data_IF_520336237269
#
_entry.id   IF_520336237269
#
_cell.length_a   1.000
_cell.length_b   1.000
_cell.length_c   1.000
_cell.angle_alpha   90.00
_cell.angle_beta   90.00
_cell.angle_gamma   90.00
#
_symmetry.space_group_name_H-M   'P 1'
#
loop_
_entity.id
_entity.type
_entity.pdbx_description
1 polymer ?
#
# COMPACT_ATOMS: atom_id res chain seq x y z
N UNK A 1 -2.70 1.08 13.03
CA UNK A 1 -2.10 1.21 11.54
C UNK A 1 -2.27 1.63 10.62
N UNK A 2 -3.60 1.04 9.70
CA UNK A 2 -4.14 1.78 9.07
C UNK A 2 -4.20 2.88 8.59
N UNK A 3 -5.42 3.52 9.64
CA UNK A 3 -5.28 5.04 9.46
C UNK A 3 -4.02 6.02 9.49
N UNK A 4 -3.35 5.92 10.38
CA UNK A 4 -2.00 6.36 9.88
C UNK A 4 -1.05 6.59 8.54
N UNK A 5 -1.46 4.91 8.16
CA UNK A 5 -0.67 4.99 7.02
C UNK A 5 -1.26 5.43 5.57
N UNK A 6 -2.98 5.73 5.86
CA UNK A 6 -3.56 6.13 4.82
C UNK A 6 -3.39 7.84 4.92
N UNK A 7 -3.55 8.66 6.10
CA UNK A 7 -2.43 9.75 6.57
C UNK A 7 -1.29 9.86 6.15
N UNK A 8 -0.55 8.81 6.01
CA UNK A 8 0.80 9.10 5.16
C UNK A 8 0.93 9.31 3.65
N UNK A 9 -0.64 8.28 3.47
CA UNK A 9 -0.31 8.48 1.61
C UNK A 9 -1.26 10.04 1.72
N UNK A 10 -2.14 10.04 2.09
CA UNK A 10 -2.48 11.85 1.66
C UNK A 10 -1.57 12.85 1.91
N UNK A 11 -0.32 12.87 2.95
CA UNK A 11 0.14 13.68 2.75
C UNK A 11 1.58 13.10 1.55
N UNK A 12 2.01 12.19 1.28
CA UNK A 12 2.54 11.89 -0.27
C UNK A 12 1.80 12.34 -1.18
N UNK A 13 0.82 12.71 -1.11
CA UNK A 13 -0.23 13.32 -2.53
C UNK A 13 -0.61 14.55 -2.09
N UNK A 14 0.17 15.07 -1.33
CA UNK A 14 -0.48 17.01 -0.79
C UNK A 14 -1.74 17.02 -0.62
N UNK A 15 -2.25 15.92 -0.07
CA UNK A 15 -3.51 15.83 0.66
C UNK A 15 -4.86 14.75 -0.14
N UNK A 16 -4.45 14.40 -1.14
CA UNK A 16 -5.27 14.11 -2.39
C UNK A 16 -5.24 12.48 -1.79
N UNK A 17 -6.70 11.99 -2.49
CA UNK A 17 -7.02 10.32 -1.81
C UNK A 17 -6.23 9.41 -2.98
N UNK A 18 -6.24 10.27 -4.14
CA UNK A 18 -5.50 9.25 -5.29
C UNK A 18 -4.78 10.50 -6.19
N UNK A 19 -3.98 10.14 -7.53
CA UNK A 19 -2.74 11.22 -8.26
C UNK A 19 -3.23 10.43 -9.67
N UNK A 20 -4.69 10.17 -9.48
CA UNK A 20 -5.59 9.57 -10.65
C UNK A 20 -6.56 10.52 -10.98
N UNK A 21 -6.79 10.76 -12.24
CA UNK A 21 -8.18 12.02 -12.70
C UNK A 21 -9.09 11.42 -12.23
N UNK A 22 -9.76 9.88 -11.77
CA UNK A 22 -10.59 9.89 -11.18
C UNK A 22 -10.81 10.01 -9.44
N UNK A 23 -9.87 10.56 -9.31
CA UNK A 23 -9.47 11.50 -7.58
C UNK A 23 -11.19 12.31 -7.22
N UNK A 24 -11.45 12.48 -8.49
CA UNK A 24 -12.71 13.42 -8.49
C UNK A 24 -13.68 13.03 -9.72
N UNK A 25 -15.15 13.10 -9.36
CA UNK A 25 -16.10 13.34 -10.77
C UNK A 25 -16.48 11.83 -10.99
N UNK A 26 -15.96 10.74 -10.17
CA UNK A 26 -16.78 9.36 -10.63
C UNK A 26 -17.87 9.47 -9.67
N UNK A 27 -19.06 8.67 -10.49
CA UNK A 27 -20.27 8.46 -10.05
C UNK A 27 -20.86 7.33 -9.41
N UNK A 28 -19.70 6.40 -9.61
CA UNK A 28 -19.83 4.76 -9.02
C UNK A 28 -18.56 4.53 -8.65
N UNK A 29 -18.26 3.57 -8.00
CA UNK A 29 -16.89 3.67 -7.19
C UNK A 29 -16.47 2.88 -6.91
N UNK A 30 -15.84 1.42 -6.83
CA UNK A 30 -15.59 0.65 -5.94
C UNK A 30 -14.12 0.30 -4.91
N UNK A 31 -13.56 0.38 -4.41
CA UNK A 31 -12.65 -0.06 -3.40
C UNK A 31 -12.01 -1.61 -2.90
N UNK A 32 -11.61 -1.70 -3.40
CA UNK A 32 -11.23 -3.33 -3.79
C UNK A 32 -10.24 -3.35 -1.92
N UNK A 33 -10.12 -4.47 -1.41
CA UNK A 33 -9.46 -4.45 -0.40
C UNK A 33 -9.92 -3.66 0.67
N UNK A 34 -11.15 -2.95 1.26
CA UNK A 34 -10.96 -1.66 1.81
C UNK A 34 -10.56 -1.56 2.92
N UNK A 35 -10.07 -2.64 3.66
CA UNK A 35 -9.93 -2.91 4.87
C UNK A 35 -10.68 -2.24 6.23
N UNK A 36 -10.17 -1.37 6.84
CA UNK A 36 -11.16 -0.34 7.77
C UNK A 36 -11.75 0.32 7.28
N UNK A 37 -12.13 0.34 5.52
CA UNK A 37 -13.27 1.87 5.04
C UNK A 37 -12.59 3.09 4.83
N UNK A 38 -11.31 3.43 5.70
CA UNK A 38 -11.22 4.33 5.90
C UNK A 38 -11.24 5.31 4.61
N UNK A 39 -10.50 5.09 3.47
CA UNK A 39 -10.33 5.58 1.88
C UNK A 39 -12.03 5.75 1.29
N UNK A 40 -12.65 4.64 1.38
CA UNK A 40 -14.18 5.23 0.64
C UNK A 40 -14.58 5.60 1.45
N UNK A 41 -14.98 5.71 2.70
CA UNK A 41 -15.47 6.51 3.52
C UNK A 41 -15.05 8.37 3.15
N UNK A 42 -13.64 8.53 3.38
CA UNK A 42 -13.38 9.78 2.94
C UNK A 42 -13.71 10.19 1.24
N UNK A 43 -13.65 9.38 0.86
CA UNK A 43 -14.03 9.72 -0.74
C UNK A 43 -15.64 10.17 -0.65
N UNK A 44 -16.54 8.95 -0.26
CA UNK A 44 -17.43 9.33 -0.15
C UNK A 44 -17.97 10.46 0.67
N UNK A 45 -17.24 11.16 1.52
CA UNK A 45 -17.76 12.50 2.78
C UNK A 45 -17.11 13.47 1.24
N UNK A 46 -16.18 13.75 0.70
CA UNK A 46 -15.82 14.65 -0.49
C UNK A 46 -16.84 14.70 -1.49
N UNK A 47 -17.10 13.51 -2.03
CA UNK A 47 -18.15 13.41 -2.88
C UNK A 47 -19.76 12.88 -2.85
N UNK A 48 -20.32 13.89 -2.55
CA UNK A 48 -21.73 13.44 -1.86
C UNK A 48 -22.50 12.91 -3.14
N UNK A 49 -22.12 13.35 -4.79
CA UNK A 49 -23.09 12.59 -5.53
C UNK A 49 -22.63 11.19 -6.18
N UNK A 50 -21.32 10.73 -5.59
CA UNK A 50 -20.96 9.41 -5.86
C UNK A 50 -20.88 8.58 -5.03
N UNK A 51 -21.79 7.37 -5.38
CA UNK A 51 -21.83 5.96 -4.96
C UNK A 51 -20.67 5.06 -4.30
N UNK A 52 -20.35 5.61 -3.18
CA UNK A 52 -19.16 4.45 -3.21
C UNK A 52 -19.44 2.85 -2.55
N UNK A 53 -18.63 2.22 -3.15
CA UNK A 53 -18.91 0.38 -2.69
C UNK A 53 -17.33 0.26 -2.26
N UNK A 54 -16.99 -0.23 -0.73
CA UNK A 54 -15.99 -0.94 -0.53
C UNK A 54 -16.22 -2.44 0.15
N UNK A 55 -15.05 -3.00 -1.29
CA UNK A 55 -15.13 -5.10 -0.67
C UNK A 55 -13.62 -4.84 0.59
N UNK A 56 -14.47 -5.89 0.95
CA UNK A 56 -13.18 -6.76 1.58
C UNK A 56 -13.79 -8.18 2.10
N UNK A 57 -12.91 -9.46 2.33
CA UNK A 57 -13.12 -10.52 2.83
C UNK A 57 -13.83 -10.85 4.76
N UNK A 58 -13.47 -9.18 5.10
CA UNK A 58 -13.39 -9.11 6.18
C UNK A 58 -14.26 -7.96 6.72
N UNK A 59 -14.98 -8.24 7.84
CA UNK A 59 -16.66 -7.49 8.29
C UNK A 59 -16.03 -6.95 9.44
N UNK A 60 -14.80 -5.43 8.82
CA UNK A 60 -14.27 -4.69 10.07
C UNK A 60 -14.95 -3.43 9.97
N UNK A 61 -15.21 -3.10 8.74
CA UNK A 61 -16.00 -1.76 9.00
C UNK A 61 -17.29 -1.41 9.60
N UNK A 62 -16.77 0.04 10.20
CA UNK A 62 -17.53 0.51 10.76
C UNK A 62 -19.32 0.90 10.62
N UNK A 63 -19.94 0.74 11.22
CA UNK A 63 -21.64 1.01 10.90
C UNK A 63 -22.11 2.26 10.90
N UNK A 64 -21.68 2.71 10.65
CA UNK A 64 -21.77 4.41 10.68
C UNK A 64 -20.90 5.64 9.72
N UNK A 65 -21.74 5.49 8.60
CA UNK A 65 -20.82 5.70 7.11
C UNK A 65 -21.54 6.84 6.68
N UNK A 66 -21.22 7.66 5.55
CA UNK A 66 -21.83 8.71 4.57
C UNK A 66 -22.81 7.37 3.82
N UNK A 67 -23.68 8.71 3.95
CA UNK A 67 -25.04 7.95 3.00
C UNK A 67 -24.87 7.18 1.88
N UNK A 68 -23.86 7.76 0.75
CA UNK A 68 -23.29 7.79 -0.31
C UNK A 68 -22.65 6.53 -0.61
N UNK A 69 -22.48 5.90 1.03
CA UNK A 69 -21.19 4.44 1.51
C UNK A 69 -21.93 3.58 1.71
N UNK A 70 -21.16 2.04 1.10
CA UNK A 70 -21.43 0.69 1.52
C UNK A 70 -20.64 0.03 1.50
N UNK A 71 -20.33 -1.55 2.34
CA UNK A 71 -19.77 -1.98 2.31
C UNK A 71 -20.32 -3.42 2.54
N UNK A 72 -19.87 -4.31 1.70
CA UNK A 72 -19.67 -6.05 1.33
C UNK A 72 -18.59 -6.47 1.62
N UNK A 73 -18.85 -7.76 2.40
CA UNK A 73 -17.75 -8.82 2.19
C UNK A 73 -18.07 -9.49 1.13
N UNK A 74 -16.80 -9.85 0.45
CA UNK A 74 -17.00 -10.12 -1.17
C UNK A 74 -15.46 -10.37 -1.10
N UNK A 75 -15.22 -11.80 -2.16
CA UNK A 75 -13.62 -12.14 -2.96
C UNK A 75 -13.78 -11.35 -4.34
N UNK A 76 -13.10 -10.08 -4.14
CA UNK A 76 -12.73 -9.39 -5.15
C UNK A 76 -12.22 -10.25 -6.13
N UNK A 77 -11.59 -11.84 -5.65
CA UNK A 77 -11.02 -12.92 -6.81
C UNK A 77 -11.81 -13.43 -7.88
N UNK A 78 -13.26 -13.97 -7.56
CA UNK A 78 -14.46 -14.40 -7.17
C UNK A 78 -14.48 -13.39 -8.62
N UNK A 79 -15.81 -14.20 -9.15
CA UNK A 79 -17.12 -13.76 -10.43
C UNK A 79 -17.58 -12.56 -10.04
N UNK A 80 -17.53 -11.40 -10.19
CA UNK A 80 -18.08 -9.99 -10.16
C UNK A 80 -19.74 -10.47 -9.82
N UNK A 81 -20.72 -9.62 -8.94
CA UNK A 81 -21.99 -10.09 -8.84
C UNK A 81 -22.84 -8.64 -9.64
N UNK A 82 -22.10 -7.92 -9.57
CA UNK A 82 -22.35 -6.22 -10.09
C UNK A 82 -22.72 -6.57 -11.20
N UNK A 83 -24.07 -6.19 -11.70
CA UNK A 83 -24.43 -6.08 -13.34
C UNK A 83 -24.02 -4.26 -14.11
N UNK A 84 -23.84 -3.33 -13.15
CA UNK A 84 -23.95 -2.16 -13.44
C UNK A 84 -21.78 -1.69 -13.41
N UNK A 85 -21.18 -1.65 -14.18
CA UNK A 85 -19.96 -1.28 -14.26
C UNK A 85 -20.11 0.45 -13.38
N UNK A 86 -18.65 0.11 -12.88
CA UNK A 86 -17.96 1.27 -11.92
C UNK A 86 -17.40 2.13 -12.97
N UNK A 87 -17.45 3.72 -12.80
CA UNK A 87 -16.36 4.51 -13.24
C UNK A 87 -15.04 4.66 -12.67
N UNK A 88 -14.52 3.90 -11.46
CA UNK A 88 -13.64 4.49 -10.85
C UNK A 88 -13.08 2.90 -9.89
N UNK A 89 -12.66 1.95 -10.04
CA UNK A 89 -12.41 0.90 -9.45
C UNK A 89 -10.38 1.26 -8.74
N UNK A 90 -10.45 1.21 -7.42
CA UNK A 90 -9.09 1.50 -6.58
C UNK A 90 -8.84 0.33 -6.07
N UNK A 91 -7.33 0.05 -5.59
CA UNK A 91 -6.97 -0.82 -5.00
C UNK A 91 -5.35 -0.39 -4.35
N UNK A 92 -5.86 -0.32 -2.97
CA UNK A 92 -3.88 -0.25 -2.34
C UNK A 92 -3.59 -0.96 -1.18
N UNK A 93 -2.83 -1.38 -1.16
CA UNK A 93 -1.85 -2.04 -0.76
C UNK A 93 -2.19 -3.57 -0.85
N UNK A 94 -2.21 -4.11 -2.17
CA UNK A 94 -2.76 -5.20 -2.26
C UNK A 94 -2.08 -5.50 -3.13
N UNK A 95 -0.57 -5.59 -2.99
CA UNK A 95 0.40 -6.47 -3.73
C UNK A 95 0.31 -8.35 -3.53
N UNK A 96 -0.73 -8.69 -2.99
CA UNK A 96 -1.21 -10.22 -2.82
C UNK A 96 -2.10 -10.65 -3.69
N UNK A 97 -2.91 -9.54 -3.97
CA UNK A 97 -4.12 -10.06 -4.84
C UNK A 97 -3.58 -10.60 -6.42
N UNK A 98 -4.58 -11.08 -6.96
CA UNK A 98 -4.32 -11.57 -8.75
C UNK A 98 -4.75 -11.14 -9.47
N UNK A 99 -5.41 -10.05 -9.42
CA UNK A 99 -5.90 -9.28 -10.53
C UNK A 99 -6.04 -7.86 -10.97
N UNK A 100 -5.96 -7.51 -12.18
CA UNK A 100 -5.69 -6.13 -12.96
C UNK A 100 -6.68 -5.03 -12.17
N UNK A 101 -6.38 -3.82 -11.55
CA UNK A 101 -7.31 -2.93 -10.82
C UNK A 101 -6.77 -1.94 -11.71
N UNK A 102 -7.94 -0.71 -12.03
CA UNK A 102 -7.81 0.86 -12.51
C UNK A 102 -6.38 1.20 -11.83
N UNK A 103 -6.67 1.43 -10.51
CA UNK A 103 -5.86 2.18 -10.03
C UNK A 103 -5.35 1.38 -8.77
N UNK A 104 -3.95 0.83 -8.99
CA UNK A 104 -2.81 0.50 -7.71
C UNK A 104 -2.16 1.21 -7.12
N UNK A 105 -1.94 1.28 -5.95
CA UNK A 105 -1.03 1.58 -4.79
C UNK A 105 -0.29 1.13 -3.72
N UNK A 106 0.94 0.69 -4.18
CA UNK A 106 1.96 -0.08 -3.08
C UNK A 106 3.40 0.44 -2.84
N UNK A 107 3.55 0.06 -1.67
CA UNK A 107 5.26 0.16 -1.49
C UNK A 107 5.80 -0.96 -1.43
N UNK A 108 7.49 -0.60 -1.93
CA UNK A 108 8.19 -1.98 -2.43
C UNK A 108 9.28 -1.97 -1.68
N UNK A 109 9.83 -3.78 -1.26
CA UNK A 109 10.77 -3.88 -0.51
C UNK A 109 12.02 -4.16 -2.17
N UNK A 110 13.30 -3.87 -2.08
CA UNK A 110 13.78 -3.63 -0.74
C UNK A 110 13.87 -2.14 -0.30
N UNK A 111 13.97 -2.02 0.65
CA UNK A 111 14.59 -0.55 1.18
C UNK A 111 15.98 0.38 0.01
N UNK A 112 15.58 1.33 -0.20
CA UNK A 112 16.23 1.90 -1.28
C UNK A 112 17.06 3.36 -0.60
N UNK A 113 18.10 3.82 -1.14
CA UNK A 113 18.44 5.11 -0.48
C UNK A 113 19.60 5.84 -1.77
N UNK A 114 19.56 6.62 -1.93
CA UNK A 114 20.05 7.08 -3.65
C UNK A 114 21.62 7.78 -3.06
N UNK A 115 22.04 7.19 -1.73
CA UNK A 115 23.64 7.85 -1.44
C UNK A 115 24.62 6.08 -0.82
N UNK A 116 23.39 5.44 -0.90
CA UNK A 116 24.30 3.83 -0.39
C UNK A 116 24.14 4.06 0.67
N UNK A 117 23.30 4.97 1.75
CA UNK A 117 23.37 4.88 3.26
C UNK A 117 22.67 3.51 3.98
N UNK A 118 22.06 2.91 2.93
CA UNK A 118 20.90 1.57 3.60
C UNK A 118 22.18 0.33 3.14
N UNK A 119 22.96 0.49 2.69
CA UNK A 119 24.17 -0.43 2.04
C UNK A 119 24.75 -1.05 3.59
N UNK A 120 24.46 -2.21 3.61
CA UNK A 120 25.00 -3.11 4.71
C UNK A 120 24.32 -2.87 6.29
N UNK A 121 23.03 -2.35 6.15
CA UNK A 121 22.12 -1.85 7.34
C UNK A 121 21.30 -3.95 7.65
N UNK A 122 21.05 -3.80 8.96
CA UNK A 122 20.25 -4.53 9.16
C UNK A 122 18.88 -4.46 8.71
N UNK A 123 18.17 -3.15 8.69
CA UNK A 123 17.05 -2.72 7.57
C UNK A 123 17.09 -3.30 6.01
N UNK A 124 17.99 -3.47 5.29
CA UNK A 124 18.18 -3.64 4.10
C UNK A 124 18.33 -5.50 4.19
N UNK A 125 19.04 -5.52 5.34
CA UNK A 125 18.87 -7.31 5.34
C UNK A 125 17.79 -7.98 5.57
N UNK A 126 16.41 -7.32 6.74
CA UNK A 126 15.60 -7.62 6.55
C UNK A 126 14.57 -7.62 5.86
N UNK A 127 14.92 -6.37 5.11
CA UNK A 127 14.08 -6.08 3.98
C UNK A 127 14.23 -7.55 2.60
N UNK A 128 15.28 -7.88 2.61
CA UNK A 128 15.91 -8.85 2.01
C UNK A 128 15.01 -10.37 2.44
N UNK A 129 15.05 -10.54 3.74
CA UNK A 129 14.72 -11.92 4.27
C UNK A 129 12.85 -11.83 3.73
N UNK A 130 12.40 -10.68 4.18
CA UNK A 130 11.12 -10.18 3.86
C UNK A 130 10.33 -10.94 2.08
N UNK A 131 11.17 -10.38 1.53
CA UNK A 131 11.62 -10.60 -0.36
C UNK A 131 11.68 -12.46 -0.59
N UNK A 132 12.37 -12.79 0.32
CA UNK A 132 12.83 -14.72 0.12
C UNK A 132 12.08 -15.14 1.04
N UNK A 133 11.01 -14.82 1.66
CA UNK A 133 10.00 -15.75 2.19
C UNK A 133 8.98 -15.12 1.78
N UNK A 134 8.10 -14.18 1.43
CA UNK A 134 7.21 -13.99 0.31
C UNK A 134 7.46 -14.81 -1.04
N UNK A 135 8.55 -14.62 -1.58
CA UNK A 135 8.84 -15.37 -2.99
C UNK A 135 8.73 -16.85 -2.60
N UNK A 136 9.13 -17.67 -1.53
CA UNK A 136 8.88 -18.89 -1.23
C UNK A 136 7.43 -18.94 -1.06
N UNK A 137 6.28 -18.04 -0.65
CA UNK A 137 5.13 -18.45 -0.42
C UNK A 137 4.35 -18.26 -2.05
N UNK A 138 4.91 -17.98 -2.59
CA UNK A 138 4.06 -17.91 -4.33
C UNK A 138 3.62 -16.65 -4.85
N UNK A 139 3.63 -15.13 -3.53
CA UNK A 139 3.24 -13.90 -3.38
C UNK A 139 4.72 -12.95 -3.23
N UNK A 140 5.18 -12.85 -4.15
CA UNK A 140 6.33 -11.83 -3.98
C UNK A 140 5.86 -10.39 -3.83
N UNK A 141 6.42 -9.54 -2.63
CA UNK A 141 6.50 -8.66 -2.45
C UNK A 141 7.08 -6.96 -3.01
N UNK A 142 7.58 -7.64 -4.27
CA UNK A 142 8.91 -6.88 -5.59
C UNK A 142 7.99 -7.10 -6.86
N UNK A 143 6.68 -6.78 -6.81
CA UNK A 143 5.68 -6.87 -8.23
C UNK A 143 5.23 -6.02 -8.69
N UNK A 144 5.32 -4.47 -7.88
CA UNK A 144 4.51 -3.19 -8.33
C UNK A 144 5.31 -2.46 -9.36
N UNK A 145 6.78 -3.02 -9.76
CA UNK A 145 7.52 -2.49 -10.72
C UNK A 145 6.50 -2.55 -12.07
N UNK A 146 6.14 -3.69 -12.19
CA UNK A 146 5.15 -4.65 -13.03
C UNK A 146 3.30 -4.40 -13.69
N UNK A 147 3.14 -3.38 -12.35
CA UNK A 147 1.82 -2.62 -12.40
C UNK A 147 1.29 -2.13 -13.87
N UNK A 148 2.16 -1.72 -14.51
CA UNK A 148 2.11 -0.37 -15.75
C UNK A 148 1.86 -1.82 -17.07
N UNK A 149 3.01 -2.69 -16.76
CA UNK A 149 3.13 -3.02 -18.12
C UNK A 149 1.70 -4.69 -17.88
N UNK A 150 1.29 -4.84 -16.66
CA UNK A 150 -0.07 -5.65 -16.26
C UNK A 150 -0.71 -5.01 -17.04
N UNK A 151 -1.54 -3.75 -16.42
CA UNK A 151 -2.52 -2.61 -16.68
C UNK A 151 -2.33 -2.81 -18.48
N UNK A 152 -1.24 -2.59 -19.15
CA UNK A 152 -1.21 -2.24 -20.69
C UNK A 152 -1.83 -3.78 -20.94
N UNK A 153 -0.86 -4.68 -20.34
CA UNK A 153 -1.33 -6.10 -21.41
C UNK A 153 -2.83 -6.26 -20.94
N UNK A 154 -3.57 -6.25 -19.54
CA UNK A 154 -4.86 -6.43 -19.82
C UNK A 154 -5.98 -5.62 -20.48
N UNK A 155 -4.97 -4.66 -21.36
CA UNK A 155 -5.68 -3.71 -22.30
C UNK A 155 -6.43 -2.32 -22.28
N UNK A 156 -5.35 -1.89 -21.18
CA UNK A 156 -6.29 -0.23 -20.09
C UNK A 156 -5.43 0.46 -21.39
N UNK A 157 -5.67 1.57 -21.68
CA UNK A 157 -5.49 2.87 -22.59
C UNK A 157 -4.93 3.73 -21.56
N UNK A 158 -3.85 4.08 -22.00
CA UNK A 158 -3.74 5.88 -20.99
C UNK A 158 -2.98 4.82 -19.83
N UNK A 159 -2.57 4.14 -19.49
CA UNK A 159 -1.65 3.95 -18.56
C UNK A 159 -0.48 4.75 -18.13
N UNK A 160 -1.03 4.71 -16.47
CA UNK A 160 0.68 6.49 -16.43
C UNK A 160 1.03 5.63 -14.92
N UNK A 161 2.35 6.13 -14.70
CA UNK A 161 2.80 5.18 -13.60
C UNK A 161 3.57 6.51 -12.94
N UNK A 162 3.48 6.71 -11.58
CA UNK A 162 3.91 7.70 -10.69
C UNK A 162 4.40 7.20 -9.98
N UNK A 163 5.65 7.51 -9.36
CA UNK A 163 6.74 6.95 -8.36
C UNK A 163 6.72 7.94 -7.41
N UNK A 164 6.76 7.69 -6.31
CA UNK A 164 6.86 8.34 -4.98
C UNK A 164 8.07 7.74 -4.17
N UNK A 165 8.91 8.28 -3.13
CA UNK A 165 9.75 7.67 -1.81
C UNK A 165 9.22 8.02 -0.87
N UNK A 166 8.87 7.09 0.05
CA UNK A 166 8.20 7.06 0.99
C UNK A 166 9.38 6.72 2.02
N UNK A 167 10.06 7.86 2.78
CA UNK A 167 10.88 7.44 3.48
C UNK A 167 11.07 6.50 4.93
N UNK A 168 12.13 6.30 5.47
CA UNK A 168 11.77 5.39 6.48
C UNK A 168 11.99 5.66 7.73
N UNK A 169 12.40 6.78 7.90
CA UNK A 169 12.52 8.10 8.92
C UNK A 169 13.14 9.27 8.93
N UNK A 170 13.06 10.69 9.74
CA UNK A 170 12.61 11.83 9.45
C UNK A 170 13.80 12.38 8.97
N UNK A 171 14.87 11.84 8.28
CA UNK A 171 15.81 12.07 7.27
C UNK A 171 15.78 13.12 6.43
N UNK A 172 14.68 13.04 5.57
CA UNK A 172 14.34 14.35 4.60
C UNK A 172 14.59 15.59 4.93
N UNK A 173 15.26 16.63 4.62
CA UNK A 173 15.08 17.89 4.67
C UNK A 173 13.75 18.44 4.49
N UNK A 174 13.02 18.27 3.51
CA UNK A 174 11.68 19.20 2.96
C UNK A 174 10.56 18.49 3.72
N UNK A 175 9.82 18.92 4.83
CA UNK A 175 9.14 19.01 5.93
C UNK A 175 7.95 18.38 5.80
N UNK A 176 7.52 17.96 4.75
CA UNK A 176 5.98 16.98 4.05
C UNK A 176 6.49 15.82 4.10
N UNK A 177 8.35 15.79 3.82
CA UNK A 177 8.71 14.34 3.50
C UNK A 177 9.20 13.80 5.05
N UNK A 178 9.67 14.74 5.61
CA UNK A 178 10.65 14.88 6.82
C UNK A 178 9.31 14.07 7.98
N UNK A 179 7.79 14.60 8.25
CA UNK A 179 6.55 14.32 8.91
C UNK A 179 6.03 12.86 8.22
N UNK A 180 6.25 12.30 6.87
CA UNK A 180 5.76 11.27 6.35
C UNK A 180 6.94 9.90 6.95
N UNK A 181 8.33 10.50 6.56
CA UNK A 181 9.17 9.83 7.53
C UNK A 181 8.60 9.43 9.10
N UNK A 182 8.28 10.43 9.96
CA UNK A 182 8.47 10.45 11.24
C UNK A 182 7.02 9.52 11.55
N UNK A 183 5.89 9.44 10.89
CA UNK A 183 4.85 8.58 10.93
C UNK A 183 4.98 7.16 10.49
N UNK A 184 6.10 6.99 9.34
CA UNK A 184 6.67 5.42 8.79
C UNK A 184 7.32 4.87 9.66
N UNK A 185 8.10 5.76 10.68
CA UNK A 185 9.75 4.93 11.54
C UNK A 185 8.42 4.36 12.52
N UNK A 186 7.34 4.78 13.13
CA UNK A 186 6.16 4.92 13.89
C UNK A 186 5.33 3.00 13.15
N UNK A 187 5.03 3.45 12.48
CA UNK A 187 4.16 1.89 11.80
C UNK A 187 4.98 0.77 11.39
N UNK A 188 6.18 1.57 10.78
CA UNK A 188 7.24 0.28 10.28
C UNK A 188 7.86 -0.52 11.82
N UNK A 189 7.77 0.25 13.02
CA UNK A 189 8.43 -0.26 14.29
C UNK A 189 7.14 -1.04 14.93
N UNK A 190 5.78 -0.77 15.10
CA UNK A 190 5.15 -1.46 15.19
C UNK A 190 4.75 -2.86 14.68
N UNK A 191 4.95 -2.65 12.94
CA UNK A 191 4.71 -3.90 12.29
C UNK A 191 5.96 -4.66 12.56
N UNK A 192 6.88 -4.10 12.58
CA UNK A 192 8.49 -5.19 12.71
C UNK A 192 8.20 -6.54 13.11
N UNK A 193 7.91 -7.05 14.13
CA UNK A 193 7.80 -8.02 15.39
C UNK A 193 6.66 -8.82 14.12
N UNK A 194 5.36 -8.14 14.66
CA UNK A 194 4.40 -9.40 13.94
C UNK A 194 4.81 -9.75 11.97
N UNK A 195 4.77 -9.28 11.21
CA UNK A 195 6.10 -9.35 9.93
C UNK A 195 6.56 -10.41 10.18
N UNK A 196 8.04 -9.67 11.00
CA UNK A 196 9.22 -10.65 10.86
C UNK A 196 8.61 -12.21 11.58
N UNK A 197 7.99 -12.22 12.43
CA UNK A 197 7.95 -13.41 12.80
C UNK A 197 6.83 -14.88 12.01
N UNK A 198 5.56 -14.16 11.42
CA UNK A 198 5.18 -14.88 10.09
C UNK A 198 5.69 -15.14 9.18
N UNK A 199 6.57 -14.20 8.82
CA UNK A 199 7.41 -14.57 7.42
C UNK A 199 8.81 -15.51 7.41
N UNK A 200 9.44 -15.07 8.51
CA UNK A 200 11.08 -15.60 9.09
C UNK A 200 10.79 -17.21 9.17
N UNK A 201 9.52 -17.64 9.90
CA UNK A 201 9.16 -19.13 10.19
C UNK A 201 9.47 -19.65 8.72
N UNK A 202 8.98 -19.01 7.27
CA UNK A 202 8.98 -19.94 6.38
C UNK A 202 10.53 -19.88 5.47
N UNK A 203 11.41 -19.37 6.28
CA UNK A 203 12.84 -19.06 6.39
C UNK A 203 13.61 -20.15 7.08
N UNK A 204 12.70 -21.03 8.34
CA UNK A 204 13.05 -21.68 9.10
C UNK A 204 13.46 -21.41 10.24
N UNK A 205 13.59 -19.58 10.40
CA UNK A 205 14.15 -19.25 11.73
C UNK A 205 12.99 -19.42 12.64
N UNK A 206 13.97 -19.52 14.15
CA UNK A 206 13.33 -19.68 15.26
C UNK A 206 12.82 -18.41 15.57
N UNK A 207 11.49 -18.51 16.35
CA UNK A 207 10.99 -16.99 17.22
C UNK A 207 12.42 -16.65 18.10
N UNK A 208 13.60 -17.24 19.16
CA UNK A 208 14.58 -16.63 19.58
C UNK A 208 15.41 -15.81 18.84
N UNK A 209 15.23 -16.30 17.55
CA UNK A 209 16.59 -16.26 16.62
C UNK A 209 15.87 -14.80 16.19
N UNK A 210 14.65 -14.70 15.48
CA UNK A 210 13.62 -13.45 15.19
C UNK A 210 14.26 -12.50 15.69
N UNK A 211 13.68 -12.40 17.37
CA UNK A 211 13.45 -11.61 18.44
C UNK A 211 14.95 -10.68 18.68
N UNK A 212 15.77 -11.93 18.79
CA UNK A 212 17.38 -11.24 18.78
C UNK A 212 17.59 -10.22 17.92
N UNK A 213 17.26 -10.63 16.22
CA UNK A 213 17.79 -9.84 15.48
C UNK A 213 16.73 -8.45 15.00
N UNK A 214 15.42 -8.38 15.78
CA UNK A 214 14.66 -7.18 15.24
C UNK A 214 15.66 -5.81 16.08
N UNK A 215 15.47 -6.06 17.44
CA UNK A 215 16.53 -4.88 17.79
C UNK A 215 17.49 -4.20 16.84
N UNK A 216 18.19 -4.49 16.23
CA UNK A 216 19.19 -3.95 15.41
C UNK A 216 18.37 -3.50 14.29
N UNK A 217 17.26 -4.06 13.68
CA UNK A 217 16.88 -3.37 12.44
C UNK A 217 16.40 -2.25 13.17
N UNK A 218 15.68 -2.27 14.37
CA UNK A 218 14.50 -1.35 15.04
C UNK A 218 15.44 0.15 15.51
N UNK A 219 17.10 -0.38 15.63
CA UNK A 219 17.85 0.76 15.34
C UNK A 219 18.36 1.23 13.97
N UNK A 220 18.10 0.94 13.21
CA UNK A 220 18.51 1.23 11.48
C UNK A 220 17.05 2.20 11.34
N UNK A 221 15.80 1.58 11.64
CA UNK A 221 14.61 2.50 11.32
C UNK A 221 15.27 3.64 11.54
N UNK A 222 15.31 3.85 13.22
CA UNK A 222 15.56 5.60 13.85
C UNK A 222 16.74 5.90 13.18
N UNK A 223 17.84 5.42 12.70
CA UNK A 223 18.88 6.28 12.38
C UNK A 223 18.89 6.68 11.62
N UNK A 224 18.67 8.49 11.28
CA UNK A 224 18.42 9.48 10.49
C UNK A 224 19.85 9.30 9.21
N UNK A 225 21.44 9.07 9.82
CA UNK A 225 21.66 8.98 8.74
C UNK A 225 21.90 7.59 7.78
N UNK A 226 20.72 6.79 7.96
CA UNK A 226 20.30 5.81 6.77
C UNK A 226 19.32 6.92 6.17
N UNK A 227 19.32 7.07 5.23
CA UNK A 227 18.88 7.92 4.06
C UNK A 227 17.75 6.79 3.17
N UNK A 228 17.09 5.68 4.33
CA UNK A 228 16.38 4.95 3.38
C UNK A 228 15.29 5.17 2.62
N UNK A 229 14.18 4.58 2.33
CA UNK A 229 12.96 4.88 1.41
C UNK A 229 12.31 3.82 0.58
N UNK A 230 11.15 3.44 0.97
CA UNK A 230 10.63 2.72 0.18
C UNK A 230 10.05 3.60 -1.02
N UNK A 231 9.91 2.56 -2.44
CA UNK A 231 9.54 2.68 -3.46
C UNK A 231 8.19 2.80 -3.51
N UNK A 232 7.73 3.64 -4.03
CA UNK A 232 5.96 3.83 -3.89
C UNK A 232 5.77 3.63 -5.27
N UNK A 233 4.64 2.60 -5.71
CA UNK A 233 4.12 2.71 -7.09
C UNK A 233 2.91 3.65 -6.72
N UNK A 234 2.20 3.96 -7.99
CA UNK A 234 0.81 4.48 -8.05
C UNK A 234 0.41 4.30 -9.74
N UNK A 235 -0.05 3.27 -10.18
CA UNK A 235 -0.36 3.29 -11.43
C UNK A 235 -2.30 2.97 -11.63
N UNK A 236 -2.39 3.88 -12.69
CA UNK A 236 -3.60 3.80 -13.03
C UNK A 236 -4.10 3.98 -15.07
N UNK A 237 -5.32 3.61 -15.66
CA UNK A 237 -5.57 3.47 -16.76
C UNK A 237 -6.77 3.39 -16.71
N UNK A 238 -7.21 3.65 -17.81
CA UNK A 238 -8.70 3.87 -18.29
C UNK A 238 -8.92 2.55 -19.29
N UNK A 239 -10.17 1.21 -18.66
CA UNK A 239 -10.48 0.18 -19.52
C UNK A 239 -11.56 0.72 -20.56
N UNK A 240 -11.40 0.47 -21.96
CA UNK A 240 -11.86 0.59 -23.16
C UNK A 240 -13.42 -0.29 -22.69
N UNK A 241 -14.25 0.81 -23.64
CA UNK A 241 -15.34 0.34 -23.35
C UNK A 241 -16.28 -0.92 -23.69
#
# INVERSE_FOLDING_TARGET
MADVTHEIWKKLFCGDLAVCPKKSGADRVLEVGTGTGIWAIEYAEKHEGAQVIGVDMSAVQPQWVPPNCSFEVDDAEEEWAWKSKFDFIFARSMIRSKHDWECLQDDLFPVCSDDGTVDGSNLLKWATYIIEATKKMGQSVTVAPQFKQMMEDAGFKGVVEVQHKWPTNHWPRDERYKEVGRWSCVVASEGLEGLSLALFKVLGWTVPETLTFLPEVGKDLRNVRIHGYWRVYTVYGQKPA
#
